data_IF_886498937352
#
_entry.id   IF_886498937352
#
_cell.length_a   1.000
_cell.length_b   1.000
_cell.length_c   1.000
_cell.angle_alpha   90.00
_cell.angle_beta   90.00
_cell.angle_gamma   90.00
#
_symmetry.space_group_name_H-M   'P 1'
#
loop_
_entity.id
_entity.type
_entity.pdbx_description
1 polymer ?
#
# COMPACT_ATOMS: atom_id res chain seq x y z
N UNK A 1 4.74 -35.78 -2.32
CA UNK A 1 3.24 -36.25 -1.47
C UNK A 1 2.50 -35.45 -2.49
N UNK A 2 1.56 -35.83 -3.48
CA UNK A 2 0.65 -35.29 -4.63
C UNK A 2 -0.36 -34.61 -3.48
N UNK A 3 -0.09 -33.25 -3.72
CA UNK A 3 -1.12 -32.09 -2.98
C UNK A 3 -2.27 -32.16 -4.21
N UNK A 4 -3.61 -32.83 -3.69
CA UNK A 4 -4.51 -32.62 -4.70
C UNK A 4 -4.57 -31.04 -5.15
N UNK A 5 -4.81 -30.49 -6.29
CA UNK A 5 -5.27 -29.44 -6.77
C UNK A 5 -6.11 -28.10 -6.30
N UNK A 6 -7.27 -28.64 -5.62
CA UNK A 6 -7.61 -27.87 -4.74
C UNK A 6 -7.11 -27.35 -4.05
N UNK A 7 -6.55 -28.18 -3.20
CA UNK A 7 -5.67 -28.27 -1.42
C UNK A 7 -4.76 -26.88 -1.93
N UNK A 8 -3.91 -26.70 -3.46
CA UNK A 8 -2.36 -25.98 -3.71
C UNK A 8 -3.50 -24.90 -3.72
N UNK A 9 -4.50 -24.79 -4.47
CA UNK A 9 -5.56 -23.37 -4.34
C UNK A 9 -6.07 -22.53 -3.59
N UNK A 10 -6.26 -23.65 -2.18
CA UNK A 10 -6.66 -22.71 -1.06
C UNK A 10 -5.25 -22.54 -0.16
N UNK A 11 -4.86 -23.08 -0.18
CA UNK A 11 -3.11 -22.68 0.59
C UNK A 11 -2.61 -21.14 -0.47
N UNK A 12 -2.74 -21.03 -1.65
CA UNK A 12 -2.68 -20.17 -2.46
C UNK A 12 -3.33 -18.90 -1.98
N UNK A 13 -4.49 -18.95 -2.08
CA UNK A 13 -5.54 -17.67 -1.85
C UNK A 13 -5.21 -17.32 -0.02
N UNK A 14 -5.30 -18.96 0.77
CA UNK A 14 -4.69 -17.70 2.08
C UNK A 14 -3.62 -17.14 1.95
N UNK A 15 -2.38 -17.62 1.49
CA UNK A 15 -1.40 -16.82 1.44
C UNK A 15 -1.45 -15.73 0.82
N UNK A 16 -2.36 -15.49 -0.17
CA UNK A 16 -2.69 -14.35 -1.05
C UNK A 16 -2.97 -12.95 -0.03
N UNK A 17 -4.48 -13.77 0.68
CA UNK A 17 -5.24 -13.10 1.99
C UNK A 17 -4.10 -12.06 2.98
N UNK A 18 -3.42 -13.58 3.34
CA UNK A 18 -2.63 -13.13 4.98
C UNK A 18 -1.32 -12.17 4.21
N UNK A 19 -1.02 -12.26 3.00
CA UNK A 19 0.03 -10.89 2.57
C UNK A 19 -0.29 -10.12 2.24
N UNK A 20 -2.02 -9.99 1.82
CA UNK A 20 -2.73 -8.54 1.66
C UNK A 20 -2.95 -8.27 3.26
N UNK A 21 -3.51 -8.40 4.02
CA UNK A 21 -3.56 -8.06 5.00
C UNK A 21 -2.29 -7.50 6.29
N UNK A 22 -1.32 -8.12 5.57
CA UNK A 22 -0.30 -7.75 6.59
C UNK A 22 0.70 -6.55 5.92
N UNK A 23 0.28 -6.11 4.30
CA UNK A 23 0.25 -5.25 3.95
C UNK A 23 -0.76 -3.60 3.97
N UNK A 24 -2.12 -3.63 4.39
CA UNK A 24 -2.85 -3.20 5.26
C UNK A 24 -2.72 -2.86 6.17
N UNK A 25 -1.80 -3.14 7.02
CA UNK A 25 -1.49 -3.19 8.85
C UNK A 25 -0.74 -2.00 8.64
N UNK A 26 0.65 -2.63 7.52
CA UNK A 26 1.85 -1.55 7.27
C UNK A 26 1.23 0.45 6.73
N UNK A 27 0.07 0.00 6.18
CA UNK A 27 -0.01 1.72 6.14
C UNK A 27 -0.82 2.02 7.24
N UNK A 28 -1.83 1.39 7.99
CA UNK A 28 -2.53 1.73 9.24
C UNK A 28 -1.34 1.88 10.13
N UNK A 29 -0.73 1.82 10.46
CA UNK A 29 0.51 1.73 11.34
C UNK A 29 1.54 3.21 10.76
N UNK A 30 1.70 3.26 9.43
CA UNK A 30 2.79 4.62 8.60
C UNK A 30 1.37 5.68 9.06
N UNK A 31 0.61 5.24 9.35
CA UNK A 31 -1.11 6.66 9.62
C UNK A 31 -0.43 6.89 10.96
N UNK A 32 -0.64 5.91 11.52
CA UNK A 32 -0.59 6.23 13.00
C UNK A 32 0.88 6.95 13.67
N UNK A 33 2.37 6.76 12.71
CA UNK A 33 3.39 7.24 12.77
C UNK A 33 2.77 8.70 12.35
N UNK A 34 2.58 9.28 11.33
CA UNK A 34 2.67 10.43 10.89
C UNK A 34 1.58 11.03 11.78
N UNK A 35 0.36 10.54 12.03
CA UNK A 35 -0.14 11.44 13.04
C UNK A 35 -0.13 11.97 14.24
N UNK A 36 0.77 10.92 14.85
CA UNK A 36 1.50 11.65 16.29
C UNK A 36 2.27 11.58 15.98
N UNK A 37 3.14 11.96 15.11
CA UNK A 37 4.49 12.40 15.06
C UNK A 37 5.01 13.88 15.69
N UNK A 38 4.35 14.46 15.73
CA UNK A 38 4.73 16.07 16.29
C UNK A 38 5.08 15.27 18.09
N UNK A 39 4.25 14.71 18.43
CA UNK A 39 3.66 14.18 19.89
C UNK A 39 4.60 13.26 20.08
N UNK A 40 5.11 12.18 19.99
CA UNK A 40 5.99 10.89 19.79
C UNK A 40 7.69 11.57 19.98
N UNK A 41 8.04 11.30 20.91
CA UNK A 41 9.89 10.84 20.79
C UNK A 41 10.62 10.50 20.01
N UNK A 42 12.07 10.38 19.68
CA UNK A 42 13.04 9.97 18.89
C UNK A 42 12.86 8.41 19.14
N UNK A 43 12.79 7.62 20.50
CA UNK A 43 12.56 6.04 21.00
C UNK A 43 11.50 5.52 20.16
N UNK A 44 10.13 6.16 20.95
CA UNK A 44 8.84 5.31 20.26
C UNK A 44 8.55 5.70 18.84
N UNK A 45 9.41 6.27 17.90
CA UNK A 45 9.09 6.47 16.99
C UNK A 45 10.19 5.19 16.21
N UNK A 46 10.79 4.79 17.07
CA UNK A 46 11.97 3.61 16.54
C UNK A 46 11.60 2.55 16.93
N UNK A 47 10.42 2.52 17.30
CA UNK A 47 9.99 1.28 17.98
C UNK A 47 8.86 1.13 16.86
N UNK A 48 7.81 2.37 16.91
CA UNK A 48 7.31 2.11 16.06
C UNK A 48 7.51 1.34 14.73
N UNK A 49 8.55 2.20 13.64
CA UNK A 49 9.24 1.78 12.87
C UNK A 49 10.02 0.17 12.55
N UNK A 50 10.32 -0.32 13.86
CA UNK A 50 11.05 -1.20 14.18
C UNK A 50 9.65 -2.19 13.47
N UNK A 51 8.55 -2.06 14.24
CA UNK A 51 7.36 -3.01 13.97
C UNK A 51 6.65 -2.74 12.85
N UNK A 52 6.73 -1.58 12.25
CA UNK A 52 6.32 -1.55 10.99
C UNK A 52 7.28 -2.31 9.99
N UNK A 53 8.76 -2.23 9.95
CA UNK A 53 9.79 -2.90 9.55
C UNK A 53 9.68 -4.37 9.37
N UNK A 54 9.13 -4.90 10.48
CA UNK A 54 8.75 -6.39 11.08
C UNK A 54 7.38 -6.88 10.09
N UNK A 55 6.73 -6.33 10.22
CA UNK A 55 5.19 -6.41 9.34
C UNK A 55 5.89 -6.41 7.46
N UNK A 56 6.53 -5.84 6.87
CA UNK A 56 7.18 -5.53 5.72
C UNK A 56 7.76 -6.75 5.48
N UNK A 57 8.90 -7.19 6.34
CA UNK A 57 9.56 -8.72 6.23
C UNK A 57 9.02 -9.85 6.34
N UNK A 58 7.86 -9.76 6.77
CA UNK A 58 6.59 -10.70 6.78
C UNK A 58 6.09 -10.79 5.55
N UNK A 59 5.59 -9.38 5.34
CA UNK A 59 5.24 -9.56 4.06
C UNK A 59 5.60 -10.23 2.74
N UNK A 60 7.00 -10.01 2.77
CA UNK A 60 8.39 -9.67 1.95
C UNK A 60 8.35 -11.60 1.73
N UNK A 61 8.33 -12.26 2.94
CA UNK A 61 8.60 -13.72 3.22
C UNK A 61 7.49 -14.62 2.31
N UNK A 62 6.12 -14.02 2.96
CA UNK A 62 5.28 -14.29 2.34
C UNK A 62 4.57 -14.28 0.45
N UNK A 63 5.58 -13.10 0.30
CA UNK A 63 5.62 -12.91 -1.17
C UNK A 63 6.40 -14.18 -2.06
N UNK A 64 7.41 -14.66 -1.13
CA UNK A 64 8.34 -15.97 -1.90
C UNK A 64 7.83 -17.02 -1.31
N UNK A 65 6.88 -17.42 -0.42
CA UNK A 65 6.04 -18.30 -0.26
C UNK A 65 5.06 -18.42 -1.72
N UNK A 66 4.38 -17.32 -1.97
CA UNK A 66 3.34 -17.46 -3.01
C UNK A 66 4.29 -17.67 -3.97
N UNK A 67 5.37 -17.01 -4.48
CA UNK A 67 5.85 -17.42 -5.72
C UNK A 67 6.17 -18.88 -6.01
N UNK A 68 6.67 -19.60 -5.03
CA UNK A 68 6.77 -21.17 -5.03
C UNK A 68 5.78 -22.02 -4.71
N UNK A 69 4.27 -21.66 -4.65
CA UNK A 69 3.12 -22.26 -4.90
C UNK A 69 3.07 -21.92 -6.50
N UNK A 70 2.96 -20.49 -6.79
CA UNK A 70 2.55 -20.52 -8.03
C UNK A 70 3.30 -21.51 -9.35
N UNK A 71 4.61 -21.21 -8.63
CA UNK A 71 5.61 -22.22 -10.01
C UNK A 71 5.03 -23.46 -9.84
N UNK A 72 4.56 -24.01 -8.32
CA UNK A 72 3.94 -25.95 -8.51
C UNK A 72 2.74 -25.91 -8.85
N UNK A 73 2.09 -24.98 -8.52
CA UNK A 73 0.54 -25.45 -8.86
C UNK A 73 0.21 -25.57 -10.81
N UNK A 74 -0.66 -26.02 -10.93
CA UNK A 74 -1.34 -26.21 -12.25
C UNK A 74 -2.45 -25.59 -12.49
N UNK A 75 -1.99 -24.55 -12.25
CA UNK A 75 -3.27 -23.09 -12.78
C UNK A 75 -2.40 -22.33 -14.34
N UNK A 76 -3.55 -21.79 -15.24
CA UNK A 76 -2.93 -21.44 -16.13
C UNK A 76 -1.98 -20.62 -16.12
N UNK A 77 -1.43 -20.64 -17.09
CA UNK A 77 -0.33 -19.52 -17.42
C UNK A 77 -0.79 -18.12 -17.33
N UNK A 78 -1.80 -17.32 -18.18
CA UNK A 78 -2.32 -16.31 -17.66
C UNK A 78 -2.32 -15.96 -16.27
N UNK A 79 -3.56 -17.21 -15.52
CA UNK A 79 -3.84 -16.62 -14.01
C UNK A 79 -2.35 -16.50 -13.25
N UNK A 80 -1.49 -17.25 -13.43
CA UNK A 80 0.08 -17.35 -12.52
C UNK A 80 0.48 -15.88 -12.62
N UNK A 81 0.72 -15.60 -14.31
CA UNK A 81 0.69 -13.73 -14.43
C UNK A 81 -0.09 -12.89 -13.77
N UNK A 82 -1.03 -13.32 -13.31
CA UNK A 82 -2.21 -12.18 -12.60
C UNK A 82 -1.67 -12.39 -11.59
N UNK A 83 -1.75 -13.50 -10.46
CA UNK A 83 -1.45 -13.39 -9.49
C UNK A 83 0.38 -13.00 -8.99
N UNK A 84 0.98 -13.49 -9.65
CA UNK A 84 2.54 -13.07 -9.51
C UNK A 84 2.50 -11.31 -9.90
N UNK A 85 1.22 -10.63 -10.56
CA UNK A 85 1.64 -8.59 -11.01
C UNK A 85 0.64 -8.57 -9.75
N UNK A 86 -0.28 -8.90 -8.95
CA UNK A 86 -1.26 -9.12 -7.76
C UNK A 86 -0.33 -8.76 -5.90
N UNK A 87 0.37 -9.73 -6.31
CA UNK A 87 1.57 -10.03 -5.26
C UNK A 87 2.59 -9.28 -5.16
N UNK A 88 3.16 -8.69 -6.49
CA UNK A 88 3.90 -7.69 -6.57
C UNK A 88 3.84 -6.01 -6.50
N UNK A 89 2.39 -5.81 -6.99
CA UNK A 89 2.22 -4.62 -6.72
C UNK A 89 1.34 -4.18 -5.13
N UNK A 90 0.54 -5.19 -4.76
CA UNK A 90 0.47 -5.15 -3.48
C UNK A 90 1.56 -5.35 -2.47
N UNK A 91 3.07 -5.74 -2.42
CA UNK A 91 4.19 -5.49 -1.56
C UNK A 91 4.53 -4.79 -1.79
N UNK A 92 4.45 -3.71 -2.57
CA UNK A 92 5.41 -2.40 -3.01
C UNK A 92 4.54 -1.36 -2.34
N UNK A 93 3.42 -1.92 -2.19
CA UNK A 93 2.78 -0.58 -1.14
C UNK A 93 3.17 -1.04 0.29
N UNK A 94 3.93 -2.26 0.98
CA UNK A 94 4.41 -2.33 1.94
C UNK A 94 5.87 -1.54 2.10
N UNK A 95 6.38 -1.75 1.12
CA UNK A 95 7.85 -1.05 0.80
C UNK A 95 7.85 0.32 1.01
N UNK A 96 6.28 1.10 0.62
CA UNK A 96 6.67 2.53 0.50
C UNK A 96 6.11 2.97 1.86
N UNK A 97 5.53 2.25 2.76
CA UNK A 97 5.09 2.62 3.99
C UNK A 97 6.03 2.67 4.61
N UNK A 98 6.92 1.72 4.85
CA UNK A 98 8.68 1.73 5.48
C UNK A 98 9.26 2.39 5.09
N UNK A 99 9.69 2.41 3.70
CA UNK A 99 10.45 4.16 3.25
C UNK A 99 10.22 5.08 3.81
N UNK A 100 8.66 5.60 4.00
CA UNK A 100 7.80 7.00 4.52
C UNK A 100 8.26 6.94 6.01
N UNK A 101 7.88 5.75 6.56
CA UNK A 101 8.32 5.51 7.95
C UNK A 101 9.70 6.28 8.60
N UNK A 102 10.57 5.40 7.68
CA UNK A 102 12.26 5.75 7.64
C UNK A 102 12.14 7.04 7.32
N UNK A 103 11.93 7.95 6.09
CA UNK A 103 12.09 9.23 5.86
C UNK A 103 11.54 10.29 7.06
N UNK A 104 10.53 9.75 8.03
CA UNK A 104 10.22 10.32 9.17
C UNK A 104 10.75 9.77 10.74
N UNK A 105 11.43 8.99 10.73
CA UNK A 105 11.91 8.53 11.99
C UNK A 105 13.94 9.21 11.52
N UNK A 106 14.04 9.54 10.26
CA UNK A 106 15.54 10.31 10.24
C UNK A 106 14.84 12.35 10.51
N UNK A 107 13.92 12.51 9.80
CA UNK A 107 13.85 13.79 10.35
C UNK A 107 13.29 14.26 11.71
N UNK A 108 13.02 12.96 12.45
CA UNK A 108 12.97 13.09 14.14
C UNK A 108 14.32 12.63 14.53
N UNK A 109 14.93 12.34 14.34
CA UNK A 109 16.76 12.54 14.65
C UNK A 109 17.23 13.60 14.23
N UNK A 110 16.65 14.40 13.59
CA UNK A 110 17.64 15.73 12.97
C UNK A 110 16.68 16.67 13.46
N UNK A 111 15.51 15.83 14.41
CA UNK A 111 15.26 18.06 14.80
C UNK A 111 14.17 18.47 13.85
N UNK A 112 13.84 18.07 12.79
CA UNK A 112 13.08 18.20 11.65
C UNK A 112 11.76 17.92 11.91
N UNK A 113 11.04 19.69 12.27
CA UNK A 113 9.60 19.66 12.18
C UNK A 113 8.85 19.77 11.21
N UNK A 114 7.76 18.98 10.84
CA UNK A 114 6.83 19.28 9.51
C UNK A 114 6.05 20.27 9.57
N UNK A 115 6.13 21.34 8.89
CA UNK A 115 4.95 22.03 9.03
C UNK A 115 3.50 21.83 8.85
N UNK A 116 2.89 22.42 10.18
CA UNK A 116 1.17 22.24 10.40
C UNK A 116 0.46 21.59 9.17
N UNK A 117 0.48 22.68 8.04
CA UNK A 117 -0.39 22.47 6.68
C UNK A 117 -0.07 20.89 5.94
N UNK A 118 1.13 21.21 5.99
CA UNK A 118 2.04 19.79 5.31
C UNK A 118 1.54 18.28 5.89
N UNK A 119 1.89 18.86 7.10
CA UNK A 119 1.40 17.76 8.26
C UNK A 119 0.05 17.32 8.16
N UNK A 120 -1.30 17.98 7.97
CA UNK A 120 -2.26 17.77 7.63
C UNK A 120 -2.81 17.28 6.47
N UNK A 121 -1.95 17.66 5.24
CA UNK A 121 -1.80 17.26 3.84
C UNK A 121 -1.56 15.68 4.00
N UNK A 122 -0.78 15.55 4.40
CA UNK A 122 0.18 14.29 4.40
C UNK A 122 -0.87 13.13 5.14
N UNK A 123 -1.25 13.50 6.26
CA UNK A 123 -2.62 13.11 6.92
C UNK A 123 -3.82 12.54 6.35
N UNK A 124 -4.07 13.53 5.74
CA UNK A 124 -5.94 13.11 4.85
C UNK A 124 -5.23 12.07 3.85
N UNK A 125 -4.30 12.31 2.82
CA UNK A 125 -3.59 11.90 1.77
C UNK A 125 -3.27 10.18 2.49
N UNK A 126 -2.63 9.75 3.86
CA UNK A 126 -2.98 8.29 4.50
C UNK A 126 -3.97 8.32 4.71
N UNK A 127 -4.54 8.78 5.07
CA UNK A 127 -5.90 8.55 5.50
C UNK A 127 -7.18 7.81 4.27
N UNK A 128 -6.72 8.41 3.16
CA UNK A 128 -7.31 8.10 2.23
C UNK A 128 -6.89 7.02 1.37
N UNK A 129 -5.31 6.67 1.48
CA UNK A 129 -4.42 5.04 1.08
C UNK A 129 -4.81 4.06 2.12
N UNK A 130 -4.94 4.37 3.81
CA UNK A 130 -5.44 3.67 4.28
C UNK A 130 -6.80 2.93 3.99
N UNK A 131 -7.97 4.10 3.56
CA UNK A 131 -8.81 3.52 2.88
C UNK A 131 -9.03 2.17 1.76
N UNK A 132 -7.77 3.19 0.56
CA UNK A 132 -7.54 2.30 -0.23
C UNK A 132 -7.04 0.77 0.14
N UNK A 133 -6.21 0.91 0.50
CA UNK A 133 -5.62 -0.50 1.08
C UNK A 133 -6.45 -1.28 1.62
N UNK A 134 -7.79 -0.97 2.43
CA UNK A 134 -8.51 -1.76 3.49
C UNK A 134 -9.11 -2.44 2.30
N UNK A 135 -9.67 -1.81 1.27
CA UNK A 135 -10.61 -1.93 0.11
C UNK A 135 -9.41 -3.28 -1.39
N UNK A 136 -8.46 -3.03 -1.16
CA UNK A 136 -7.35 -3.67 -1.80
C UNK A 136 -7.15 -5.46 -0.88
N UNK A 137 -7.37 -5.41 0.29
CA UNK A 137 -7.62 -6.53 1.43
C UNK A 137 -8.82 -7.57 1.13
N UNK A 138 -9.88 -6.78 0.55
CA UNK A 138 -11.86 -7.24 0.54
C UNK A 138 -11.64 -7.60 -0.74
N UNK A 139 -10.68 -6.69 -2.09
CA UNK A 139 -10.66 -7.20 -2.81
C UNK A 139 -9.86 -8.28 -3.42
N UNK A 140 -8.70 -9.05 -2.58
CA UNK A 140 -8.12 -10.36 -2.55
C UNK A 140 -8.50 -10.89 -2.28
N UNK A 141 -9.61 -10.77 -0.91
CA UNK A 141 -10.29 -11.78 -0.16
C UNK A 141 -11.54 -12.69 -1.43
N UNK A 142 -11.59 -11.52 -2.10
CA UNK A 142 -13.04 -11.65 -3.16
C UNK A 142 -12.37 -12.32 -4.37
N UNK A 143 -10.97 -12.50 -4.88
CA UNK A 143 -10.50 -12.77 -5.98
C UNK A 143 -11.03 -13.55 -6.90
N UNK A 144 -11.22 -15.27 -6.16
CA UNK A 144 -12.08 -16.40 -7.00
C UNK A 144 -13.63 -16.22 -6.68
N UNK A 145 -14.12 -15.16 -6.56
CA UNK A 145 -15.59 -14.74 -6.32
C UNK A 145 -15.89 -14.01 -7.36
N UNK A 146 -16.62 -14.40 -8.47
CA UNK A 146 -17.49 -13.23 -9.56
C UNK A 146 -18.16 -12.76 -9.37
N UNK A 147 -18.34 -11.31 -8.94
CA UNK A 147 -19.42 -10.26 -9.42
C UNK A 147 -19.59 -9.25 -9.42
N UNK A 148 -20.49 -8.48 -8.84
CA UNK A 148 -20.83 -6.70 -9.02
C UNK A 148 -19.77 -6.03 -7.88
N UNK A 149 -20.08 -6.91 -6.49
CA UNK A 149 -19.18 -6.02 -5.72
C UNK A 149 -17.77 -6.45 -5.59
N UNK A 150 -17.07 -6.83 -6.54
CA UNK A 150 -15.43 -6.26 -6.58
C UNK A 150 -15.09 -5.64 -7.27
N UNK A 151 -16.66 -5.26 -8.34
CA UNK A 151 -16.45 -3.87 -8.96
C UNK A 151 -16.84 -2.64 -8.97
N UNK A 152 -17.02 -2.82 -7.70
CA UNK A 152 -17.39 -1.89 -6.86
C UNK A 152 -16.63 -1.39 -5.58
N UNK A 153 -15.72 -2.47 -5.21
CA UNK A 153 -14.54 -2.05 -4.35
C UNK A 153 -13.59 -1.65 -5.18
N UNK A 154 -13.28 -1.70 -6.73
CA UNK A 154 -12.30 -1.57 -7.44
C UNK A 154 -12.61 -0.14 -7.95
N UNK A 155 -13.82 0.54 -8.05
CA UNK A 155 -14.09 1.65 -8.56
C UNK A 155 -13.86 2.80 -6.89
N UNK A 156 -14.25 1.94 -6.25
CA UNK A 156 -13.84 2.36 -4.98
C UNK A 156 -12.48 2.74 -4.95
N UNK A 157 -11.22 2.28 -4.78
CA UNK A 157 -10.16 2.27 -4.96
C UNK A 157 -9.69 3.34 -5.53
N UNK A 158 -9.76 3.45 -6.99
CA UNK A 158 -9.70 4.45 -8.00
C UNK A 158 -10.47 5.73 -7.44
N UNK A 159 -11.73 5.75 -6.83
CA UNK A 159 -11.82 7.17 -6.53
C UNK A 159 -10.81 8.01 -5.43
N UNK A 160 -10.34 6.71 -4.42
CA UNK A 160 -9.28 7.02 -3.36
C UNK A 160 -7.86 7.52 -4.07
N UNK A 161 -7.86 6.85 -5.22
CA UNK A 161 -6.75 7.24 -5.83
C UNK A 161 -7.10 8.72 -6.35
N UNK A 162 -7.70 9.09 -7.28
CA UNK A 162 -8.16 10.34 -7.42
C UNK A 162 -8.41 11.49 -6.79
N UNK A 163 -9.10 11.45 -5.66
CA UNK A 163 -8.99 12.32 -4.21
C UNK A 163 -7.39 12.47 -3.59
N UNK A 164 -6.57 11.72 -3.30
CA UNK A 164 -5.27 11.63 -3.14
C UNK A 164 -4.27 12.24 -4.11
N UNK A 165 -4.37 12.04 -5.38
CA UNK A 165 -3.56 12.95 -6.84
C UNK A 165 -4.68 14.29 -6.78
N UNK A 166 -5.23 15.00 -6.36
CA UNK A 166 -5.77 16.62 -6.03
C UNK A 166 -5.07 16.47 -4.87
N UNK A 167 -4.96 15.86 -3.82
CA UNK A 167 -4.76 16.70 -2.15
C UNK A 167 -2.66 16.63 -3.04
N UNK A 168 -2.49 15.91 -3.19
CA UNK A 168 -1.04 15.70 -3.69
C UNK A 168 -0.75 17.33 -4.07
N UNK A 169 -1.57 17.15 -5.62
CA UNK A 169 -1.51 19.19 -6.47
C UNK A 169 -1.19 20.50 -5.07
N UNK A 170 -2.25 20.02 -3.98
CA UNK A 170 -2.32 21.39 -3.42
C UNK A 170 -1.49 20.98 -1.92
N UNK A 171 -0.69 19.75 -1.58
CA UNK A 171 0.68 19.74 -0.92
C UNK A 171 1.82 20.53 -1.50
N UNK A 172 2.36 19.84 -2.50
CA UNK A 172 3.00 20.17 -3.57
C UNK A 172 3.20 21.62 -3.70
N UNK A 173 2.03 22.42 -4.06
CA UNK A 173 1.54 24.35 -4.30
C UNK A 173 1.88 24.55 -2.79
N UNK A 174 1.49 23.88 -1.79
CA UNK A 174 1.66 24.61 0.06
C UNK A 174 3.41 24.53 0.10
N UNK A 175 4.04 23.32 -0.67
CA UNK A 175 5.88 23.23 0.07
C UNK A 175 6.25 24.30 -1.02
N UNK A 176 5.40 24.37 -2.28
CA UNK A 176 6.50 25.23 -3.19
C UNK A 176 6.20 26.78 -2.56
N UNK A 177 5.42 27.17 -1.78
CA UNK A 177 5.06 28.20 -0.91
C UNK A 177 5.62 28.74 0.26
N UNK A 178 6.26 27.95 1.01
CA UNK A 178 6.75 27.96 2.00
C UNK A 178 8.02 28.17 1.40
N UNK A 179 8.42 27.22 0.39
CA UNK A 179 10.23 27.23 -0.20
C UNK A 179 10.43 28.26 -0.69
N UNK A 180 9.59 29.05 -1.23
CA UNK A 180 9.51 30.52 -1.88
C UNK A 180 9.74 31.84 -1.31
N UNK A 181 10.17 31.32 0.38
CA UNK A 181 10.14 32.59 1.53
C UNK A 181 11.34 32.13 1.94
N UNK A 182 11.55 30.73 2.54
CA UNK A 182 12.83 29.86 3.20
C UNK A 182 12.99 28.81 2.80
N UNK A 183 14.21 28.94 2.53
CA UNK A 183 14.79 27.12 1.92
C UNK A 183 15.64 26.41 2.59
N UNK A 184 15.11 25.11 2.85
CA UNK A 184 15.64 24.17 4.08
C UNK A 184 15.66 23.09 3.73
N UNK A 185 15.71 22.43 3.98
CA UNK A 185 15.83 20.48 3.65
C UNK A 185 14.31 19.85 3.62
N UNK A 186 13.16 20.48 3.94
CA UNK A 186 11.95 20.45 3.71
C UNK A 186 11.45 20.26 2.78
N UNK A 187 12.08 21.51 1.44
CA UNK A 187 11.67 21.29 -0.01
C UNK A 187 12.22 20.63 -0.64
N UNK A 188 13.41 19.58 -0.06
CA UNK A 188 13.81 18.66 -1.31
C UNK A 188 13.04 17.17 -0.81
N UNK A 189 12.92 17.12 0.37
CA UNK A 189 12.52 15.66 1.42
C UNK A 189 10.51 15.77 1.11
N UNK A 190 10.17 17.12 1.44
CA UNK A 190 8.88 17.04 1.38
C UNK A 190 8.05 16.82 0.33
N UNK A 191 8.45 17.26 -1.03
CA UNK A 191 7.67 16.58 -1.96
C UNK A 191 8.14 15.36 -2.41
N UNK A 192 9.49 14.72 -2.16
CA UNK A 192 9.46 13.21 -2.74
C UNK A 192 8.58 12.34 -1.89
N UNK A 193 8.71 12.85 -0.46
CA UNK A 193 7.47 12.19 0.50
C UNK A 193 6.05 12.26 0.25
N UNK A 194 5.87 13.00 -0.58
CA UNK A 194 3.77 13.14 -0.37
C UNK A 194 4.46 13.01 -2.00
N UNK A 195 5.17 12.54 -2.67
CA UNK A 195 5.15 11.27 -4.27
C UNK A 195 4.86 9.89 -3.73
N UNK A 196 5.80 9.61 -2.86
CA UNK A 196 5.59 8.44 -2.71
C UNK A 196 4.53 7.80 -1.45
N UNK A 197 3.87 8.94 -0.47
CA UNK A 197 2.34 9.10 -0.11
C UNK A 197 1.25 8.70 -1.22
N UNK A 198 1.40 8.87 -2.71
CA UNK A 198 0.30 9.22 -3.61
C UNK A 198 0.85 7.71 -4.52
N UNK A 199 2.08 7.09 -4.34
CA UNK A 199 2.46 6.03 -5.34
C UNK A 199 1.74 4.71 -4.46
N UNK A 200 1.04 5.34 -2.99
CA UNK A 200 0.75 3.74 -1.85
C UNK A 200 -0.71 3.99 -3.21
N UNK A 201 -1.49 4.75 -3.57
CA UNK A 201 -2.76 4.70 -3.78
C UNK A 201 -2.79 4.37 -5.34
N UNK A 202 -1.70 4.84 -6.05
CA UNK A 202 -1.12 4.15 -7.48
C UNK A 202 -1.13 2.66 -7.39
N UNK A 203 -0.42 2.15 -6.41
CA UNK A 203 -0.26 0.56 -6.27
C UNK A 203 -1.83 0.03 -5.81
N UNK A 204 -2.72 0.86 -4.95
CA UNK A 204 -3.45 0.41 -4.59
C UNK A 204 -4.55 -0.19 -5.91
N UNK A 205 -4.51 0.86 -7.16
CA UNK A 205 -5.29 1.16 -7.91
C UNK A 205 -4.75 0.10 -9.37
N UNK A 206 -3.66 -0.09 -9.18
CA UNK A 206 -2.80 -1.18 -9.90
C UNK A 206 -3.08 -2.58 -10.08
N UNK A 207 -3.66 -2.94 -8.02
CA UNK A 207 -4.25 -4.36 -8.01
C UNK A 207 -5.42 -4.47 -8.16
N UNK A 208 -6.07 -3.37 -8.39
CA UNK A 208 -7.61 -3.00 -8.74
C UNK A 208 -8.27 -3.16 -10.17
N UNK A 209 -6.93 -3.01 -11.13
CA UNK A 209 -6.77 -3.38 -12.30
C UNK A 209 -6.42 -4.45 -12.89
N UNK A 210 -5.65 -5.08 -12.30
CA UNK A 210 -5.23 -6.43 -12.27
C UNK A 210 -6.89 -7.07 -12.11
N UNK A 211 -7.65 -7.17 -10.83
CA UNK A 211 -8.49 -7.84 -10.57
C UNK A 211 -9.95 -7.65 -11.94
N UNK A 212 -9.89 -6.25 -12.08
CA UNK A 212 -10.75 -5.93 -13.63
C UNK A 212 -10.28 -7.13 -14.53
N UNK A 213 -8.92 -6.67 -14.62
CA UNK A 213 -8.92 -7.76 -16.49
C UNK A 213 -8.89 -9.10 -15.80
N UNK A 214 -8.74 -9.89 -14.86
CA UNK A 214 -8.62 -11.19 -14.41
C UNK A 214 -10.27 -11.57 -14.59
N UNK A 215 -11.14 -10.27 -14.19
CA UNK A 215 -12.97 -11.11 -14.65
C UNK A 215 -13.33 -11.23 -15.42
N UNK A 216 -12.70 -9.77 -16.25
CA UNK A 216 -13.38 -9.65 -17.78
C UNK A 216 -12.54 -10.77 -18.89
N UNK A 217 -11.50 -11.40 -18.37
CA UNK A 217 -10.76 -12.59 -19.63
C UNK A 217 -11.64 -13.62 -19.30
N UNK A 218 -11.98 -14.01 -18.05
CA UNK A 218 -12.95 -15.35 -17.72
C UNK A 218 -13.86 -15.27 -18.11
N UNK A 219 -14.60 -14.39 -18.74
CA UNK A 219 -16.32 -14.08 -18.74
C UNK A 219 -17.11 -14.22 -17.81
N UNK A 220 -16.50 -13.93 -16.82
CA UNK A 220 -17.41 -13.91 -15.28
C UNK A 220 -17.97 -12.70 -15.26
N UNK A 221 -18.55 -12.24 -16.27
CA UNK A 221 -19.44 -10.72 -15.89
C UNK A 221 -20.65 -11.70 -16.28
N UNK A 222 -21.61 -12.33 -15.39
CA UNK A 222 -22.90 -12.78 -15.84
C UNK A 222 -23.91 -12.57 -14.93
#
# INVERSE_FOLDING_TARGET
>A
MKISGGKLLEELHSALVNHAELVGKSVELLRKILVNYNEIGVRELSELYTNLSDIENKADSLKREIFNLVKISKIHPEDKEDFLSLVFYTEEIAGLSKAIAKKLLIFKHLGISIPASLHSYLGEMLSKSENASVNVVKLVKMYWESGESGFELAALIEKFEKEVDELRLKALEETYRICSSEYSVICIAIPIMIDDVESITDKCESVADIYRLHIVSRGLMG
#
